data_IF_161753216380
#
_entry.id   IF_161753216380
#
_cell.length_a   1.000
_cell.length_b   1.000
_cell.length_c   1.000
_cell.angle_alpha   90.00
_cell.angle_beta   90.00
_cell.angle_gamma   90.00
#
_symmetry.space_group_name_H-M   'P 1'
#
loop_
_entity.id
_entity.type
_entity.pdbx_description
1 polymer ?
#
# COMPACT_ATOMS: atom_id res chain seq x y z
N UNK A 1 15.09 -3.72 -21.58
CA UNK A 1 14.24 -3.18 -21.37
C UNK A 1 13.43 -3.85 -20.27
N UNK A 2 12.53 -5.06 -21.03
CA UNK A 2 12.04 -5.86 -19.88
C UNK A 2 12.28 -6.46 -19.18
N UNK A 3 13.42 -7.11 -18.89
CA UNK A 3 13.77 -7.31 -17.74
C UNK A 3 14.38 -6.37 -16.72
N UNK A 4 14.75 -5.14 -16.99
CA UNK A 4 14.83 -4.23 -16.06
C UNK A 4 13.50 -4.25 -15.36
N UNK A 5 11.89 -3.90 -16.26
CA UNK A 5 10.86 -3.37 -15.56
C UNK A 5 10.60 -4.92 -14.94
N UNK A 6 10.74 -6.68 -14.84
CA UNK A 6 11.06 -7.51 -14.56
C UNK A 6 11.84 -7.09 -12.97
N UNK A 7 12.87 -6.71 -13.07
CA UNK A 7 13.91 -6.69 -11.82
C UNK A 7 13.21 -5.79 -10.76
N UNK A 8 12.53 -4.48 -11.15
CA UNK A 8 11.62 -3.69 -9.89
C UNK A 8 10.65 -4.49 -10.24
N UNK A 9 9.69 -4.93 -10.65
CA UNK A 9 8.87 -5.51 -10.31
C UNK A 9 9.02 -6.94 -9.39
N UNK A 10 10.37 -7.99 -8.79
CA UNK A 10 10.30 -8.42 -8.01
C UNK A 10 11.41 -7.63 -6.60
N UNK A 11 11.94 -6.15 -6.69
CA UNK A 11 11.99 -5.64 -5.84
C UNK A 11 10.80 -5.59 -4.34
N UNK A 12 10.45 -6.36 -3.88
CA UNK A 12 9.43 -6.65 -2.68
C UNK A 12 9.65 -5.50 -1.61
N UNK A 13 10.68 -4.95 -1.08
CA UNK A 13 11.10 -4.34 -0.25
C UNK A 13 10.60 -2.70 -0.36
N UNK A 14 10.84 -2.45 -1.98
CA UNK A 14 10.45 -1.31 -2.53
C UNK A 14 9.20 -1.09 -3.04
N UNK A 15 8.32 -2.73 -3.12
CA UNK A 15 6.75 -2.09 -3.09
C UNK A 15 6.15 -2.02 -2.09
N UNK A 16 6.12 -2.72 -0.80
CA UNK A 16 6.26 -2.42 0.43
C UNK A 16 6.05 -1.37 0.60
N UNK A 17 7.47 -0.51 0.60
CA UNK A 17 7.67 0.90 1.07
C UNK A 17 6.31 2.06 -0.21
N UNK A 18 6.00 1.77 -0.74
CA UNK A 18 5.39 2.47 -1.66
C UNK A 18 3.81 1.99 -1.49
N UNK A 19 3.54 1.04 -1.38
CA UNK A 19 1.88 0.47 -0.59
C UNK A 19 1.97 0.99 0.64
N UNK A 20 3.06 1.01 1.85
CA UNK A 20 3.25 1.36 2.74
C UNK A 20 2.77 3.19 2.86
N UNK A 21 3.49 3.96 2.18
CA UNK A 21 2.98 5.05 2.14
C UNK A 21 1.94 5.84 1.67
N UNK A 22 1.50 5.00 0.61
CA UNK A 22 0.19 5.29 -0.40
C UNK A 22 -0.87 5.20 1.04
N UNK A 23 -0.57 3.98 1.97
CA UNK A 23 -1.81 3.66 2.81
C UNK A 23 -1.78 4.43 3.52
N UNK A 24 -0.97 4.99 4.51
CA UNK A 24 -0.25 6.38 5.51
C UNK A 24 -1.29 7.45 4.62
N UNK A 25 -0.56 7.64 3.80
CA UNK A 25 -1.41 9.34 2.78
C UNK A 25 -3.10 9.38 2.59
N UNK A 26 -3.35 8.04 2.29
CA UNK A 26 -5.29 7.69 1.94
C UNK A 26 -5.69 7.39 3.85
N UNK A 27 -5.29 7.38 4.57
CA UNK A 27 -5.76 7.80 6.01
C UNK A 27 -6.16 8.87 6.67
N UNK A 28 -5.43 10.03 5.83
CA UNK A 28 -6.21 11.35 5.57
C UNK A 28 -7.71 11.40 4.29
N UNK A 29 -7.67 11.00 3.82
CA UNK A 29 -8.40 10.96 2.94
C UNK A 29 -10.16 10.16 3.31
N UNK A 30 -10.26 9.24 4.45
CA UNK A 30 -11.20 8.11 4.92
C UNK A 30 -11.98 9.35 5.19
N UNK A 31 -11.79 10.12 5.94
CA UNK A 31 -13.06 11.29 6.29
C UNK A 31 -14.30 12.00 5.24
N UNK A 32 -13.39 11.81 3.79
CA UNK A 32 -14.40 11.87 2.93
C UNK A 32 -15.61 10.89 1.82
N UNK A 33 -14.77 9.67 2.22
CA UNK A 33 -15.81 8.56 2.34
C UNK A 33 -16.71 8.05 3.23
N UNK A 34 -16.42 8.38 4.38
CA UNK A 34 -17.11 7.59 5.51
C UNK A 34 -18.49 9.04 6.37
N UNK A 35 -19.43 8.64 6.41
CA UNK A 35 -20.27 9.88 7.13
C UNK A 35 -20.42 9.38 8.62
N UNK A 36 -20.00 8.20 9.13
CA UNK A 36 -20.36 8.11 10.61
C UNK A 36 -18.50 8.04 11.47
N UNK A 37 -18.38 8.50 12.18
CA UNK A 37 -17.35 8.71 13.11
C UNK A 37 -16.66 7.87 13.84
N UNK A 38 -17.34 6.45 14.41
CA UNK A 38 -16.54 5.70 14.33
C UNK A 38 -15.90 4.70 13.22
N UNK A 39 -16.87 4.76 11.96
CA UNK A 39 -16.66 3.78 10.94
C UNK A 39 -14.96 4.81 10.29
N UNK A 40 -14.73 6.15 10.45
CA UNK A 40 -13.48 6.95 9.99
C UNK A 40 -12.42 6.20 10.99
N UNK A 41 -12.46 6.61 12.66
CA UNK A 41 -11.82 6.09 13.55
C UNK A 41 -11.06 4.57 13.38
N UNK A 42 -12.13 3.86 12.79
CA UNK A 42 -11.68 2.31 12.59
C UNK A 42 -10.42 2.48 11.35
N UNK A 43 -11.57 2.43 10.35
CA UNK A 43 -10.41 2.50 9.40
C UNK A 43 -9.13 3.08 9.27
N UNK A 44 -9.37 4.81 9.92
CA UNK A 44 -8.15 5.30 9.88
C UNK A 44 -6.78 4.34 10.77
N UNK A 45 -7.33 3.53 11.75
CA UNK A 45 -6.73 3.06 12.72
C UNK A 45 -6.06 1.70 11.65
N UNK A 46 -6.71 0.68 11.21
CA UNK A 46 -6.70 0.00 9.77
C UNK A 46 -5.48 0.26 9.18
N UNK A 47 -5.81 1.35 8.44
CA UNK A 47 -5.29 1.61 7.09
C UNK A 47 -3.38 2.25 8.06
N UNK A 48 -3.42 3.11 8.99
CA UNK A 48 -2.60 3.37 9.36
C UNK A 48 -1.68 2.20 10.06
N UNK A 49 -2.06 1.35 10.48
CA UNK A 49 -1.64 -0.05 11.41
C UNK A 49 -1.02 -1.05 10.11
N UNK A 50 -1.79 -0.96 8.80
CA UNK A 50 -1.38 -1.35 7.71
C UNK A 50 0.22 -0.91 6.89
N UNK A 51 -0.09 0.33 6.46
CA UNK A 51 0.36 1.53 5.95
C UNK A 51 1.89 1.19 6.72
N UNK A 52 2.03 1.36 7.85
CA UNK A 52 3.23 1.20 8.67
C UNK A 52 4.27 0.19 8.73
N UNK A 53 2.95 -0.93 8.98
CA UNK A 53 3.81 -2.40 9.10
C UNK A 53 4.08 -2.90 7.98
N UNK A 54 3.79 -2.05 6.27
CA UNK A 54 4.30 -2.27 5.19
C UNK A 54 5.72 -1.30 5.13
N UNK A 55 5.37 -0.19 5.59
CA UNK A 55 6.73 0.40 5.88
C UNK A 55 7.97 0.09 6.34
N UNK A 56 7.41 -1.06 7.82
CA UNK A 56 8.62 -1.49 8.19
C UNK A 56 9.07 -2.50 7.96
N UNK A 57 8.54 -3.61 7.15
CA UNK A 57 8.60 -4.85 6.33
C UNK A 57 9.84 -4.40 5.73
N UNK A 58 9.58 -3.07 4.28
CA UNK A 58 10.12 -2.47 3.00
C UNK A 58 11.49 -2.04 3.88
N UNK A 59 11.46 -1.04 4.83
CA UNK A 59 12.83 -0.82 5.44
C UNK A 59 13.72 -1.29 6.06
N UNK A 60 13.02 -2.66 6.46
CA UNK A 60 14.12 -3.43 7.67
C UNK A 60 14.85 -4.42 6.39
N UNK A 61 14.01 -4.55 5.51
CA UNK A 61 14.94 -4.64 4.21
C UNK A 61 15.33 -4.33 3.52
N UNK A 62 15.40 -3.22 3.14
CA UNK A 62 16.12 -2.11 2.62
C UNK A 62 17.90 -1.89 3.78
N UNK A 63 17.62 -1.94 5.29
CA UNK A 63 18.50 -1.75 5.87
C UNK A 63 19.24 -3.00 5.81
N UNK A 64 18.66 -4.25 5.65
CA UNK A 64 19.27 -5.49 5.93
C UNK A 64 20.24 -6.06 4.59
N UNK A 65 19.71 -5.15 3.07
CA UNK A 65 21.02 -4.88 2.08
C UNK A 65 21.58 -4.13 2.29
N UNK A 66 21.75 -2.78 2.98
CA UNK A 66 22.70 -1.75 3.42
C UNK A 66 23.94 -1.88 4.32
N UNK A 67 23.25 -2.88 5.12
CA UNK A 67 24.14 -3.38 6.56
C UNK A 67 24.31 -4.86 6.78
N UNK A 68 24.22 -5.64 5.62
CA UNK A 68 24.17 -6.99 6.00
C UNK A 68 23.47 -7.53 7.29
N UNK A 69 22.72 -6.76 8.11
CA UNK A 69 21.96 -7.44 9.56
C UNK A 69 21.50 -7.67 9.39
N UNK A 70 20.37 -8.89 9.20
CA UNK A 70 18.83 -9.22 9.53
C UNK A 70 17.92 -8.39 10.49
N UNK A 71 17.22 -7.99 10.38
CA UNK A 71 16.30 -7.48 11.31
C UNK A 71 15.23 -8.48 11.19
N UNK A 72 14.40 -7.96 12.66
CA UNK A 72 13.32 -8.88 12.87
C UNK A 72 12.19 -8.57 11.87
N UNK A 73 11.74 -9.90 10.97
CA UNK A 73 10.49 -9.65 10.07
C UNK A 73 9.33 -9.34 10.99
N UNK A 74 8.40 -9.09 10.54
CA UNK A 74 6.79 -9.18 10.80
C UNK A 74 6.40 -10.27 10.65
N UNK A 75 5.41 -10.61 11.71
CA UNK A 75 4.85 -12.00 11.51
C UNK A 75 3.70 -11.96 10.87
N UNK A 76 3.36 -13.21 9.83
CA UNK A 76 2.81 -13.07 9.03
C UNK A 76 2.69 -12.22 7.94
N UNK A 77 3.75 -12.34 6.97
CA UNK A 77 3.68 -11.24 6.24
C UNK A 77 2.78 -11.38 5.10
N UNK A 78 2.21 -12.56 4.70
CA UNK A 78 1.17 -12.27 3.90
C UNK A 78 -0.25 -11.55 4.35
N UNK A 79 -0.42 -11.81 5.36
CA UNK A 79 -1.79 -10.98 6.47
C UNK A 79 -1.12 -9.17 5.55
N UNK A 80 -0.47 -8.71 6.13
CA UNK A 80 0.23 -7.81 5.39
C UNK A 80 -0.35 -7.19 4.34
N UNK A 81 0.02 -7.90 3.94
CA UNK A 81 -0.25 -8.18 1.86
C UNK A 81 -1.18 -7.88 1.16
N UNK A 82 -2.17 -8.87 2.23
CA UNK A 82 -3.22 -8.95 1.74
C UNK A 82 -4.19 -7.15 1.91
N UNK A 83 -4.15 -7.50 3.65
CA UNK A 83 -4.41 -5.71 3.68
C UNK A 83 -4.09 -4.94 2.99
N UNK A 84 -3.42 -4.68 2.84
CA UNK A 84 -2.26 -3.86 1.78
C UNK A 84 -3.06 -3.69 0.49
N UNK A 85 -3.17 -5.11 -0.16
CA UNK A 85 -4.15 -4.90 -1.57
C UNK A 85 -5.65 -4.53 -1.03
N UNK A 86 -6.31 -4.78 -0.28
CA UNK A 86 -7.67 -4.65 -0.09
C UNK A 86 -8.02 -3.54 -0.12
N UNK A 87 -6.90 -2.40 0.70
CA UNK A 87 -7.54 -1.44 1.41
C UNK A 87 -7.11 -0.33 0.11
N UNK A 88 -5.80 -0.89 -0.38
CA UNK A 88 -5.28 0.15 -1.58
C UNK A 88 -6.31 -0.06 -3.33
N UNK A 89 -6.66 -1.00 -2.99
CA UNK A 89 -8.06 -1.35 -3.72
C UNK A 89 -9.67 -0.17 -3.24
N UNK A 90 -9.73 -0.80 -2.58
CA UNK A 90 -10.86 0.24 -1.74
C UNK A 90 -10.54 1.59 -1.52
N UNK A 91 -9.63 2.01 -1.54
CA UNK A 91 -8.91 3.94 -1.96
C UNK A 91 -9.40 4.41 -3.12
N UNK A 92 -9.43 3.23 -4.03
CA UNK A 92 -10.22 3.12 -5.44
C UNK A 92 -11.46 4.37 -5.24
N UNK A 93 -12.17 4.38 -4.42
CA UNK A 93 -12.86 4.81 -4.33
C UNK A 93 -13.18 6.52 -4.20
N UNK A 94 -11.87 6.65 -3.62
CA UNK A 94 -11.95 8.34 -3.39
C UNK A 94 -11.56 9.07 -4.71
N UNK A 95 -11.24 8.31 -5.73
CA UNK A 95 -11.02 8.86 -7.19
C UNK A 95 -12.19 8.89 -8.03
N UNK A 96 -13.62 8.31 -7.20
CA UNK A 96 -14.73 8.41 -7.97
C UNK A 96 -15.39 9.76 -7.61
N UNK A 97 -15.55 10.53 -8.20
CA UNK A 97 -16.14 11.84 -7.92
C UNK A 97 -17.83 11.83 -7.68
N UNK A 98 -18.26 12.08 -6.11
CA UNK A 98 -19.57 12.07 -5.62
C UNK A 98 -20.64 12.89 -6.01
N UNK A 99 -20.02 14.38 -7.57
CA UNK A 99 -20.45 15.01 -7.90
C UNK A 99 -20.33 15.29 -9.46
N UNK A 100 -19.56 14.66 -10.42
CA UNK A 100 -19.11 14.88 -11.82
C UNK A 100 -18.13 15.71 -11.71
N UNK A 101 -17.82 16.38 -10.83
CA UNK A 101 -16.17 17.22 -10.93
C UNK A 101 -15.40 16.12 -11.10
N UNK A 102 -14.48 15.78 -11.77
CA UNK A 102 -12.83 15.18 -11.78
C UNK A 102 -12.35 16.18 -10.83
N UNK A 103 -12.72 15.90 -9.63
CA UNK A 103 -11.34 16.52 -8.82
C UNK A 103 -10.25 16.30 -9.28
N UNK A 104 -9.54 16.84 -9.04
CA UNK A 104 -8.40 16.52 -9.96
C UNK A 104 -7.28 15.22 -9.06
N UNK A 105 -7.45 15.03 -8.53
CA UNK A 105 -6.74 13.75 -8.39
C UNK A 105 -5.79 12.99 -8.98
N UNK A 106 -4.50 13.29 -8.82
CA UNK A 106 -3.80 13.18 -10.33
C UNK A 106 -3.61 11.73 -10.72
N UNK A 107 -3.99 11.77 -11.95
CA UNK A 107 -3.84 10.01 -12.91
C UNK A 107 -3.04 9.38 -12.46
N UNK A 108 -1.81 9.97 -12.38
CA UNK A 108 -0.73 9.35 -11.81
C UNK A 108 -0.88 8.53 -10.60
N UNK A 109 -1.49 9.13 -9.45
CA UNK A 109 -1.41 8.33 -7.96
C UNK A 109 -2.90 7.45 -8.03
N UNK A 110 -4.19 7.82 -9.38
CA UNK A 110 -4.78 6.47 -8.86
C UNK A 110 -4.08 5.07 -10.16
N UNK A 111 -2.97 5.32 -10.76
CA UNK A 111 -2.76 4.38 -11.01
C UNK A 111 -1.36 4.00 -10.81
N UNK A 112 -0.68 4.41 -9.92
CA UNK A 112 0.32 4.28 -8.69
C UNK A 112 -0.47 3.12 -7.86
N UNK A 113 -1.80 3.55 -7.52
CA UNK A 113 -2.51 2.79 -6.28
C UNK A 113 -2.85 1.62 -7.16
N UNK A 114 -3.09 1.25 -7.73
CA UNK A 114 -3.94 0.44 -8.65
C UNK A 114 -2.76 -0.96 -8.99
N UNK A 115 -1.32 -0.21 -9.44
CA UNK A 115 -0.40 -0.72 -9.48
C UNK A 115 0.21 -1.62 -8.45
N UNK A 116 0.27 -0.50 -7.73
CA UNK A 116 0.65 -0.76 -5.90
C UNK A 116 -0.41 -2.61 -5.64
N UNK A 117 -1.56 -2.08 -5.58
CA UNK A 117 -2.89 -2.90 -5.28
C UNK A 117 -2.37 -4.34 -5.93
N UNK A 118 -2.39 -4.50 -7.23
CA UNK A 118 -1.79 -5.52 -8.16
C UNK A 118 -0.83 -6.09 -7.46
N UNK A 119 0.11 -5.45 -7.55
CA UNK A 119 1.71 -5.91 -6.64
C UNK A 119 1.26 -6.55 -5.66
N UNK A 120 1.13 -6.22 -4.76
CA UNK A 120 0.67 -6.85 -3.32
C UNK A 120 0.15 -7.95 -3.25
N UNK A 121 -0.82 -7.71 -4.30
CA UNK A 121 -1.94 -8.98 -4.38
C UNK A 121 -1.27 -10.18 -5.48
N UNK A 122 -0.27 -9.95 -6.08
CA UNK A 122 0.65 -10.86 -6.61
C UNK A 122 1.58 -11.49 -5.53
N UNK A 123 2.18 -10.73 -4.65
CA UNK A 123 3.32 -10.93 -3.50
C UNK A 123 2.47 -11.44 -2.68
N UNK A 124 1.01 -12.01 -2.60
CA UNK A 124 0.28 -13.02 -1.94
C UNK A 124 0.51 -14.06 -2.67
N UNK A 125 0.33 -14.27 -3.54
CA UNK A 125 0.04 -15.60 -4.47
C UNK A 125 2.07 -15.85 -4.69
N UNK A 126 2.19 -14.94 -5.34
CA UNK A 126 3.65 -15.48 -5.52
C UNK A 126 4.50 -15.91 -4.26
N UNK A 127 4.91 -17.18 -3.46
CA UNK A 127 5.82 -17.44 -2.50
C UNK A 127 6.98 -17.62 -2.65
N UNK A 128 7.51 -17.35 -3.86
CA UNK A 128 8.97 -17.02 -4.34
C UNK A 128 9.54 -16.08 -3.16
#
# INVERSE_FOLDING_TARGET
MLEFVKKIFLMRWLWSIFAGFYLVAYAFWVPNLFNNLLTIIIVIAITLIAGLGLLYDGFSKALELDTGKALLALPIMWLWRALGAILLFGYLLVYIPPEGRIVAHWPLDLAITLVAGIVMLAYLILKY
#
